data_IF_682123485752
#
_entry.id   IF_682123485752
#
_cell.length_a   1.000
_cell.length_b   1.000
_cell.length_c   1.000
_cell.angle_alpha   90.00
_cell.angle_beta   90.00
_cell.angle_gamma   90.00
#
_symmetry.space_group_name_H-M   'P 1'
#
loop_
_entity.id
_entity.type
_entity.pdbx_description
1 polymer ?
#
# COMPACT_ATOMS: atom_id res chain seq x y z
N UNK A 1 21.78 -33.66 -31.71
CA UNK A 1 21.79 -32.38 -32.43
C UNK A 1 19.70 -31.48 -32.15
N UNK A 2 19.83 -31.00 -30.85
CA UNK A 2 18.51 -31.05 -30.46
C UNK A 2 18.25 -29.40 -30.04
N UNK A 3 18.18 -28.68 -31.23
CA UNK A 3 17.98 -26.97 -30.90
C UNK A 3 17.00 -26.90 -29.56
N UNK A 4 17.36 -26.31 -28.53
CA UNK A 4 16.52 -26.06 -27.32
C UNK A 4 15.71 -24.74 -28.04
N UNK A 5 14.64 -24.62 -27.56
CA UNK A 5 13.71 -24.15 -27.95
C UNK A 5 13.74 -22.75 -27.45
N UNK A 6 14.13 -21.56 -27.90
CA UNK A 6 14.16 -20.37 -28.36
C UNK A 6 13.57 -19.74 -26.97
N UNK A 7 13.83 -19.22 -25.92
CA UNK A 7 13.44 -18.16 -25.19
C UNK A 7 11.76 -17.36 -25.48
N UNK A 8 10.12 -18.08 -25.45
CA UNK A 8 9.34 -17.34 -25.57
C UNK A 8 9.59 -15.09 -25.47
N UNK A 9 9.83 -15.00 -26.65
CA UNK A 9 9.66 -13.90 -26.18
C UNK A 9 8.24 -12.73 -25.48
N UNK A 10 8.49 -12.71 -24.46
CA UNK A 10 7.96 -11.61 -23.64
C UNK A 10 7.48 -10.28 -24.46
N UNK A 11 6.28 -10.03 -24.93
CA UNK A 11 6.02 -8.99 -25.58
C UNK A 11 6.18 -7.75 -24.61
N UNK A 12 7.37 -7.57 -25.03
CA UNK A 12 7.80 -5.70 -24.46
C UNK A 12 6.92 -4.97 -24.74
N UNK A 13 5.62 -4.52 -24.18
CA UNK A 13 5.26 -3.08 -23.89
C UNK A 13 6.18 -1.90 -24.20
N UNK A 14 6.47 -1.11 -25.13
CA UNK A 14 7.25 -0.04 -24.69
C UNK A 14 7.03 0.49 -23.62
N UNK A 15 8.30 0.27 -23.28
CA UNK A 15 8.47 0.98 -21.38
C UNK A 15 7.69 1.81 -20.80
N UNK A 16 7.16 3.21 -21.99
CA UNK A 16 6.39 4.18 -21.57
C UNK A 16 4.90 3.64 -21.55
N UNK A 17 4.37 2.75 -22.45
CA UNK A 17 3.18 2.06 -22.54
C UNK A 17 2.85 1.24 -21.32
N UNK A 18 3.85 0.75 -20.76
CA UNK A 18 3.73 -0.34 -19.43
C UNK A 18 3.61 0.96 -18.30
N UNK A 19 4.55 1.97 -18.01
CA UNK A 19 4.23 2.71 -17.11
C UNK A 19 2.81 3.14 -17.49
N UNK A 20 2.23 3.63 -18.04
CA UNK A 20 0.73 4.46 -18.43
C UNK A 20 -0.33 3.09 -17.82
N UNK A 21 0.13 2.10 -18.37
CA UNK A 21 -0.72 0.66 -17.84
C UNK A 21 -1.17 0.47 -16.73
N UNK A 22 0.02 0.42 -16.21
CA UNK A 22 0.48 0.38 -14.63
C UNK A 22 -0.09 1.75 -13.70
N UNK A 23 0.25 2.88 -13.97
CA UNK A 23 0.21 3.67 -13.66
C UNK A 23 -1.66 4.24 -13.60
N UNK A 24 -2.23 3.78 -14.76
CA UNK A 24 -3.74 3.91 -14.40
C UNK A 24 -4.75 3.66 -13.41
N UNK A 25 -5.34 4.66 -13.08
CA UNK A 25 -6.01 4.51 -11.68
C UNK A 25 -5.30 4.62 -10.44
N UNK A 26 -4.06 5.01 -10.41
CA UNK A 26 -2.93 5.66 -9.47
C UNK A 26 -3.24 7.07 -8.95
N UNK A 27 -4.09 8.00 -9.99
CA UNK A 27 -4.19 9.18 -9.90
C UNK A 27 -5.01 9.49 -8.55
N UNK A 28 -5.92 8.44 -8.62
CA UNK A 28 -6.57 8.77 -7.19
C UNK A 28 -5.93 8.30 -6.06
N UNK A 29 -5.05 7.45 -5.95
CA UNK A 29 -3.90 7.55 -5.13
C UNK A 29 -3.58 9.03 -4.90
N UNK A 30 -2.91 9.79 -5.93
CA UNK A 30 -1.85 10.44 -5.25
C UNK A 30 -3.02 11.82 -5.02
N UNK A 31 -4.25 12.20 -5.85
CA UNK A 31 -5.00 13.18 -5.18
C UNK A 31 -5.68 12.48 -3.61
N UNK A 32 -5.75 11.46 -3.43
CA UNK A 32 -6.20 10.89 -2.08
C UNK A 32 -5.26 11.40 -0.90
N UNK A 33 -4.02 10.83 -1.21
CA UNK A 33 -2.89 11.54 -0.35
C UNK A 33 -2.45 12.97 -0.60
N UNK A 34 -3.17 13.77 -1.66
CA UNK A 34 -2.38 14.93 -1.92
C UNK A 34 -1.11 15.44 -2.62
N UNK A 35 -0.69 14.00 -2.66
CA UNK A 35 1.46 14.03 -3.23
C UNK A 35 0.82 13.19 -4.49
N UNK A 36 1.64 14.47 -5.91
CA UNK A 36 2.17 14.15 -7.26
C UNK A 36 3.41 13.25 -7.52
N UNK A 37 3.61 12.33 -7.53
CA UNK A 37 5.01 11.76 -7.43
C UNK A 37 5.70 12.05 -8.79
N UNK A 38 6.82 12.74 -8.16
CA UNK A 38 7.76 13.09 -9.87
C UNK A 38 8.35 12.21 -10.37
N UNK A 39 8.37 10.70 -10.02
CA UNK A 39 8.79 9.58 -10.50
C UNK A 39 7.64 8.58 -10.06
N UNK A 40 6.88 8.23 -11.07
CA UNK A 40 5.44 7.77 -10.97
C UNK A 40 5.73 5.84 -10.87
N UNK A 41 7.50 5.47 -11.18
CA UNK A 41 7.55 3.97 -10.71
C UNK A 41 7.61 3.78 -9.02
N UNK A 42 7.68 4.73 -8.36
CA UNK A 42 7.60 5.09 -7.27
C UNK A 42 6.41 4.62 -6.23
N UNK A 43 5.24 5.16 -7.08
CA UNK A 43 3.87 4.45 -6.68
C UNK A 43 3.29 3.19 -7.07
N UNK A 44 3.99 3.06 -8.27
CA UNK A 44 3.56 1.94 -8.94
C UNK A 44 3.90 0.72 -8.15
N UNK A 45 5.15 0.69 -7.54
CA UNK A 45 6.24 -0.56 -6.90
C UNK A 45 5.62 -0.27 -5.28
N UNK A 46 5.25 1.17 -4.71
CA UNK A 46 4.38 1.15 -3.47
C UNK A 46 2.74 0.51 -3.93
N UNK A 47 2.06 0.56 -4.67
CA UNK A 47 0.80 -0.54 -4.96
C UNK A 47 1.01 -1.68 -5.57
N UNK A 48 2.21 -2.31 -5.79
CA UNK A 48 2.29 -3.50 -6.31
C UNK A 48 2.53 -4.96 -5.17
N UNK A 49 1.96 -5.59 -5.03
CA UNK A 49 1.85 -6.83 -4.61
C UNK A 49 2.86 -7.89 -5.23
N UNK A 50 3.38 -8.77 -3.87
CA UNK A 50 3.83 -9.60 -4.59
C UNK A 50 3.59 -11.10 -5.48
N UNK A 51 2.90 -11.33 -5.42
CA UNK A 51 1.63 -12.08 -6.08
C UNK A 51 1.17 -11.36 -7.98
N UNK A 52 1.43 -9.79 -8.06
CA UNK A 52 1.06 -9.28 -9.19
C UNK A 52 2.21 -9.26 -10.13
N UNK A 53 2.11 -10.59 -11.52
CA UNK A 53 3.46 -10.63 -12.07
C UNK A 53 3.44 -10.02 -13.49
N UNK A 54 2.42 -8.84 -13.03
CA UNK A 54 2.21 -8.57 -15.04
C UNK A 54 2.79 -7.32 -14.66
N UNK A 55 3.63 -6.88 -12.88
CA UNK A 55 4.54 -5.63 -13.52
C UNK A 55 6.11 -6.07 -13.51
N UNK A 56 6.28 -5.33 -14.48
CA UNK A 56 7.76 -5.83 -15.20
C UNK A 56 8.65 -4.63 -14.83
N UNK A 57 8.54 -3.74 -14.39
CA UNK A 57 9.28 -2.20 -14.37
C UNK A 57 9.92 -2.20 -12.73
N UNK A 58 9.32 -2.97 -11.73
CA UNK A 58 9.93 -2.60 -10.60
C UNK A 58 9.35 -3.53 -9.69
N UNK A 59 10.19 -4.02 -8.50
CA UNK A 59 9.75 -5.08 -7.51
C UNK A 59 8.46 -4.76 -6.88
N UNK A 60 7.86 -5.60 -5.55
CA UNK A 60 6.84 -5.31 -4.91
C UNK A 60 7.54 -4.04 -3.89
N UNK A 61 6.54 -3.62 -2.84
CA UNK A 61 6.31 -2.64 -2.30
C UNK A 61 6.83 -2.85 -1.10
N UNK A 62 7.37 -4.53 -0.79
CA UNK A 62 8.28 -5.10 0.22
C UNK A 62 9.06 -3.93 1.19
N UNK A 63 10.10 -3.66 0.24
CA UNK A 63 11.12 -2.64 0.90
C UNK A 63 10.98 -1.39 0.83
N UNK A 64 9.85 -0.54 0.44
CA UNK A 64 9.10 0.40 0.79
C UNK A 64 8.64 0.33 2.05
N UNK A 65 7.48 -0.70 2.37
CA UNK A 65 6.83 -1.27 3.45
C UNK A 65 8.06 -0.66 4.64
N UNK A 66 9.46 -1.79 4.50
CA UNK A 66 10.35 -1.55 5.18
C UNK A 66 10.55 -0.39 6.13
N UNK A 67 11.21 0.40 4.87
CA UNK A 67 11.37 1.51 4.91
C UNK A 67 10.59 2.55 5.75
N UNK A 68 9.51 2.34 5.25
CA UNK A 68 8.21 2.77 6.05
C UNK A 68 7.65 2.64 7.07
N UNK A 69 7.61 1.60 7.65
CA UNK A 69 7.58 1.35 9.23
C UNK A 69 8.55 2.42 10.00
N UNK A 70 9.63 2.36 9.48
CA UNK A 70 10.38 3.04 10.66
C UNK A 70 10.11 4.67 9.94
N UNK A 71 9.78 5.07 9.16
CA UNK A 71 9.49 6.69 9.09
C UNK A 71 8.50 6.69 9.66
N UNK A 72 7.51 6.19 9.67
CA UNK A 72 6.35 6.52 9.95
C UNK A 72 5.89 6.19 11.73
N UNK A 73 6.87 5.32 12.59
CA UNK A 73 7.37 5.00 13.41
C UNK A 73 7.67 6.72 14.26
N UNK A 74 8.85 7.05 13.73
CA UNK A 74 9.68 7.93 13.87
C UNK A 74 8.54 9.07 14.14
N UNK A 75 8.13 9.33 12.69
CA UNK A 75 7.15 10.56 12.62
C UNK A 75 5.64 10.98 13.88
N UNK A 76 5.47 9.52 14.24
CA UNK A 76 4.17 8.49 14.96
C UNK A 76 4.65 9.00 16.01
N UNK A 77 5.61 8.90 16.54
CA UNK A 77 6.26 9.03 17.95
C UNK A 77 6.81 11.03 18.37
N UNK A 78 6.85 11.44 17.08
CA UNK A 78 7.10 12.80 17.18
C UNK A 78 5.93 13.52 17.43
N UNK A 79 5.13 13.40 16.99
CA UNK A 79 3.31 13.54 16.44
C UNK A 79 2.88 13.08 18.14
N UNK A 80 3.19 12.24 19.00
CA UNK A 80 2.71 11.82 20.01
C UNK A 80 3.72 13.04 21.31
N UNK A 81 4.84 12.84 21.31
CA UNK A 81 5.66 13.71 22.08
C UNK A 81 5.12 14.85 22.46
N UNK A 82 4.82 15.67 21.04
CA UNK A 82 4.73 16.95 20.61
C UNK A 82 3.20 17.33 21.38
N UNK A 83 2.03 16.63 20.90
CA UNK A 83 0.60 16.41 21.35
C UNK A 83 0.00 16.14 22.18
N UNK A 84 0.83 15.12 22.87
CA UNK A 84 -0.10 14.41 24.04
C UNK A 84 0.48 14.97 25.05
N UNK A 85 -0.03 16.03 26.15
CA UNK A 85 -0.05 16.15 27.38
C UNK A 85 -0.17 14.95 28.47
N UNK A 86 -0.34 13.93 28.26
CA UNK A 86 -0.85 13.03 29.03
C UNK A 86 0.93 12.12 29.46
N UNK A 87 0.24 11.46 30.63
CA UNK A 87 1.21 10.77 31.60
C UNK A 87 2.17 9.37 30.01
N UNK A 88 3.21 9.19 30.40
CA UNK A 88 4.07 8.08 29.74
C UNK A 88 2.97 7.21 29.15
N UNK A 89 2.19 6.59 30.07
CA UNK A 89 1.56 5.32 29.83
C UNK A 89 0.87 5.79 28.71
N UNK A 90 -0.42 6.67 28.94
CA UNK A 90 -1.04 7.25 27.68
C UNK A 90 -0.23 7.47 26.36
N UNK A 91 0.76 8.10 26.77
CA UNK A 91 1.44 8.57 25.28
C UNK A 91 1.72 7.35 24.54
N UNK A 92 2.41 6.19 24.95
CA UNK A 92 2.70 4.83 24.81
C UNK A 92 1.06 3.99 24.53
N UNK A 93 0.29 3.85 24.85
CA UNK A 93 -0.89 3.25 24.17
C UNK A 93 -0.99 4.05 22.94
N UNK A 94 -1.35 5.47 23.03
CA UNK A 94 -1.57 6.15 21.73
C UNK A 94 -0.44 5.53 20.52
N UNK A 95 0.95 5.84 20.92
CA UNK A 95 2.03 5.34 19.81
C UNK A 95 1.56 3.98 19.07
N UNK A 96 1.37 3.20 20.12
CA UNK A 96 0.97 1.69 19.75
C UNK A 96 -0.31 1.62 18.83
N UNK A 97 -1.28 2.46 19.30
CA UNK A 97 -2.63 2.69 18.51
C UNK A 97 -2.38 2.51 16.99
N UNK A 98 -1.27 3.89 16.87
CA UNK A 98 -1.06 4.65 15.37
C UNK A 98 -0.24 3.92 15.04
N UNK A 99 0.57 3.24 15.42
CA UNK A 99 1.44 2.31 15.08
C UNK A 99 1.17 1.02 14.72
N UNK A 100 -0.47 0.26 14.82
CA UNK A 100 -0.61 -1.02 14.65
C UNK A 100 -1.21 -0.88 13.22
N UNK A 101 -1.26 -1.82 12.87
CA UNK A 101 -1.37 -2.35 11.12
C UNK A 101 -3.12 -2.27 10.70
N UNK A 102 -3.53 -2.97 11.95
CA UNK A 102 -5.42 -2.22 12.03
C UNK A 102 -5.59 -0.79 11.41
N UNK A 103 -4.57 -0.01 12.57
CA UNK A 103 -5.27 1.64 12.23
C UNK A 103 -4.92 1.32 10.62
N UNK A 104 -3.84 1.61 10.15
CA UNK A 104 -3.54 1.71 8.72
C UNK A 104 -4.02 1.11 7.65
N UNK A 105 -4.84 -0.21 8.23
CA UNK A 105 -6.06 -1.07 7.08
C UNK A 105 -6.98 -0.53 7.02
N UNK A 106 -7.29 0.14 8.14
CA UNK A 106 -8.87 0.80 8.31
C UNK A 106 -8.85 2.34 7.45
N UNK A 107 -7.76 3.39 8.21
CA UNK A 107 -7.31 4.12 6.80
C UNK A 107 -6.77 3.73 5.62
N UNK A 108 -6.28 2.79 5.07
CA UNK A 108 -6.47 2.68 3.67
C UNK A 108 -7.58 1.95 3.27
N UNK A 109 -9.23 1.18 3.62
CA UNK A 109 -9.81 1.10 3.19
C UNK A 109 -11.05 2.30 3.41
N UNK A 110 -10.48 3.33 4.39
CA UNK A 110 -11.85 4.35 4.40
C UNK A 110 -11.43 5.20 3.53
N UNK A 111 -10.20 5.38 2.85
CA UNK A 111 -9.89 7.05 1.78
C UNK A 111 -9.85 5.61 0.54
N UNK A 112 -10.18 4.41 0.11
CA UNK A 112 -10.59 3.79 -0.86
C UNK A 112 -8.86 3.42 -1.42
N UNK A 113 -8.23 3.31 -0.99
CA UNK A 113 -6.25 3.03 -1.63
C UNK A 113 -6.76 1.61 -1.65
N UNK A 114 -7.02 0.31 -1.10
CA UNK A 114 -7.51 -0.50 -1.17
C UNK A 114 -8.02 -0.84 -2.77
N UNK A 115 -8.62 -0.32 -3.49
CA UNK A 115 -9.32 -0.49 -4.22
C UNK A 115 -8.23 -0.35 -5.80
N UNK A 116 -7.25 0.18 -5.25
CA UNK A 116 -6.06 0.44 -6.78
C UNK A 116 -4.60 -0.64 -6.29
N UNK A 117 -4.72 -1.18 -5.41
CA UNK A 117 -3.62 -2.21 -5.10
C UNK A 117 -3.45 -3.27 -6.22
N UNK A 118 -2.45 -3.57 -6.69
CA UNK A 118 -2.13 -4.61 -7.86
C UNK A 118 -2.12 -5.81 -7.37
N UNK A 119 -2.61 -6.92 -7.21
CA UNK A 119 -2.86 -7.96 -6.74
C UNK A 119 -3.08 -9.31 -7.75
N UNK A 120 -2.62 -10.01 -7.57
CA UNK A 120 -3.27 -11.36 -7.82
C UNK A 120 -3.16 -12.21 -7.28
N UNK A 121 -4.21 -12.16 -5.97
CA UNK A 121 -4.22 -13.95 -5.28
C UNK A 121 -5.85 -13.46 -4.67
N UNK A 122 -6.58 -14.41 -5.28
CA UNK A 122 -8.19 -14.18 -5.01
C UNK A 122 -7.95 -14.73 -3.94
N UNK A 123 -7.88 -15.39 -2.68
CA UNK A 123 -7.97 -15.43 -1.73
C UNK A 123 -8.19 -14.30 -0.73
N UNK A 124 -6.39 -13.32 -1.13
CA UNK A 124 -5.96 -12.20 -0.38
C UNK A 124 -7.37 -11.07 -0.42
N UNK A 125 -7.32 -11.06 -1.95
CA UNK A 125 -8.57 -10.26 -2.38
C UNK A 125 -9.87 -10.26 -1.65
N UNK A 126 -10.40 -11.35 -1.66
CA UNK A 126 -11.85 -11.73 -1.00
C UNK A 126 -11.33 -11.38 0.58
N UNK A 127 -10.33 -11.42 1.64
CA UNK A 127 -10.41 -11.05 2.52
C UNK A 127 -10.01 -9.56 2.69
N UNK A 128 -9.14 -8.90 1.73
CA UNK A 128 -9.70 -7.50 1.61
C UNK A 128 -10.99 -6.79 1.35
N UNK A 129 -11.77 -7.26 0.52
CA UNK A 129 -12.61 -7.27 0.32
C UNK A 129 -13.90 -7.50 1.76
N UNK A 130 -13.75 -8.46 2.14
CA UNK A 130 -14.64 -8.76 3.17
C UNK A 130 -14.64 -7.31 4.27
N UNK A 131 -13.58 -7.35 4.73
CA UNK A 131 -12.79 -5.96 5.34
C UNK A 131 -13.31 -4.74 5.34
N UNK A 132 -13.44 -4.42 3.97
CA UNK A 132 -13.45 -3.09 3.55
C UNK A 132 -14.99 -3.15 3.68
N UNK A 133 -16.24 -4.15 3.41
CA UNK A 133 -17.37 -4.34 3.65
C UNK A 133 -17.48 -4.11 5.43
N UNK A 134 -16.71 -5.02 5.66
CA UNK A 134 -17.11 -4.66 7.30
C UNK A 134 -16.85 -3.20 7.78
N UNK A 135 -15.71 -2.60 7.52
CA UNK A 135 -15.19 -0.94 8.15
C UNK A 135 -16.48 -0.15 7.59
N UNK A 136 -16.95 -0.51 6.10
CA UNK A 136 -17.75 0.51 5.82
C UNK A 136 -19.40 0.40 6.54
N UNK A 137 -19.30 -0.85 7.05
CA UNK A 137 -20.66 -1.04 7.91
C UNK A 137 -20.48 -0.57 9.39
N UNK A 138 -19.28 -0.41 9.98
CA UNK A 138 -18.70 0.16 11.34
C UNK A 138 -18.56 1.65 10.81
N UNK A 139 -18.52 2.32 9.82
CA UNK A 139 -18.01 3.76 10.18
C UNK A 139 -16.93 3.75 9.87
N UNK A 140 -16.19 3.20 9.91
CA UNK A 140 -14.53 2.82 9.75
C UNK A 140 -14.08 3.46 10.95
N UNK A 141 -14.58 3.00 12.07
CA UNK A 141 -14.31 2.60 13.34
C UNK A 141 -12.97 2.29 13.74
N UNK A 142 -11.87 2.42 14.76
CA UNK A 142 -11.31 1.77 14.81
C UNK A 142 -11.23 0.70 16.25
N UNK A 143 -11.51 -0.86 16.28
CA UNK A 143 -12.48 -1.72 16.81
C UNK A 143 -11.02 -1.47 17.97
N UNK A 144 -11.55 -0.89 19.42
CA UNK A 144 -10.56 -0.93 20.33
C UNK A 144 -11.31 -2.32 21.12
N UNK A 145 -10.34 -3.52 20.75
CA UNK A 145 -10.29 -4.82 21.51
C UNK A 145 -10.29 -4.53 23.20
#
# INVERSE_FOLDING_TARGET
MGVSPLPKKRICLDGKAMVEFLFNGLEEVEKTIGYIFKNKLLLIQAMTHSSYKNNCLTESYNEQEWIGDRVLGFEMAKFVSLNCQDTVDAKSATFATLTSNEFWAVLTVRHGIHKHIKLCDNNLTAKIDAFAEQQTRNGHQHMHK
#
